data_IF_765335842023
#
_entry.id   IF_765335842023
#
_cell.length_a   1.000
_cell.length_b   1.000
_cell.length_c   1.000
_cell.angle_alpha   90.00
_cell.angle_beta   90.00
_cell.angle_gamma   90.00
#
_symmetry.space_group_name_H-M   'P 1'
#
loop_
_entity.id
_entity.type
_entity.pdbx_description
1 polymer ?
#
# COMPACT_ATOMS: atom_id res chain seq x y z
N UNK A 1 9.85 -12.26 7.92
CA UNK A 1 9.65 -12.05 6.04
C UNK A 1 10.32 -13.55 5.44
N UNK A 2 11.89 -13.79 6.01
CA UNK A 2 11.57 -15.03 5.13
C UNK A 2 11.09 -16.27 6.27
N UNK A 3 11.40 -16.46 7.98
CA UNK A 3 11.17 -17.49 8.41
C UNK A 3 9.32 -17.44 8.89
N UNK A 4 9.52 -16.47 8.46
CA UNK A 4 7.96 -16.31 8.96
C UNK A 4 6.51 -16.50 7.46
N UNK A 5 7.60 -16.61 6.57
CA UNK A 5 6.80 -16.97 5.61
C UNK A 5 5.86 -16.02 4.68
N UNK A 6 5.90 -14.91 5.17
CA UNK A 6 5.47 -13.29 4.24
C UNK A 6 6.17 -13.48 3.24
N UNK A 7 7.31 -13.59 3.09
CA UNK A 7 8.16 -13.68 1.94
C UNK A 7 7.58 -14.56 0.44
N UNK A 8 6.99 -15.49 1.06
CA UNK A 8 6.43 -16.32 0.34
C UNK A 8 5.11 -16.45 -0.20
N UNK A 9 4.31 -15.29 0.51
CA UNK A 9 2.96 -14.89 0.45
C UNK A 9 3.48 -13.50 -0.41
N UNK A 10 4.45 -13.07 -0.66
CA UNK A 10 4.90 -12.02 -2.25
C UNK A 10 5.07 -11.09 -1.17
N UNK A 11 5.50 -10.52 0.18
CA UNK A 11 6.20 -9.59 0.56
C UNK A 11 7.39 -9.75 0.45
N UNK A 12 8.07 -8.98 -0.44
CA UNK A 12 9.65 -8.70 -1.13
C UNK A 12 10.03 -7.80 -0.76
N UNK A 13 10.02 -6.74 -0.72
CA UNK A 13 10.34 -5.13 -0.09
C UNK A 13 10.42 -5.50 1.28
N UNK A 14 11.94 -4.92 1.72
CA UNK A 14 12.41 -4.25 3.21
C UNK A 14 12.83 -3.28 2.73
N UNK A 15 12.00 -2.16 3.27
CA UNK A 15 12.40 -0.62 2.96
C UNK A 15 12.26 0.01 4.17
N UNK A 16 13.62 0.62 4.32
CA UNK A 16 14.22 1.42 5.39
C UNK A 16 13.17 2.91 4.85
N UNK A 17 12.87 3.38 6.57
CA UNK A 17 12.19 4.72 6.21
C UNK A 17 13.07 6.25 6.71
N UNK A 18 12.87 6.82 7.19
CA UNK A 18 13.58 7.85 7.42
C UNK A 18 14.78 7.54 8.96
N UNK A 19 15.69 9.10 9.15
CA UNK A 19 16.40 8.47 9.93
C UNK A 19 17.89 7.74 9.59
N UNK A 20 18.13 7.32 8.28
CA UNK A 20 19.33 5.98 8.19
C UNK A 20 20.46 6.73 7.87
N UNK A 21 20.90 7.97 7.36
CA UNK A 21 21.92 8.52 7.20
C UNK A 21 22.52 9.38 8.23
N UNK A 22 23.72 9.92 8.15
CA UNK A 22 24.26 10.76 8.68
C UNK A 22 23.49 12.58 8.82
N UNK A 23 23.92 13.39 9.41
CA UNK A 23 23.24 14.34 9.52
C UNK A 23 23.66 15.41 8.32
N UNK A 24 24.88 15.09 7.92
CA UNK A 24 25.81 16.15 6.94
C UNK A 24 26.25 14.68 5.68
N UNK A 25 26.35 15.52 4.51
CA UNK A 25 26.72 14.49 3.29
C UNK A 25 28.79 14.74 3.75
N UNK A 26 29.00 13.36 2.89
CA UNK A 26 30.28 13.60 2.77
C UNK A 26 31.26 14.84 1.91
N UNK A 27 32.25 15.40 1.76
CA UNK A 27 33.02 16.04 1.39
C UNK A 27 32.55 16.32 -0.08
N UNK A 28 32.41 15.05 -0.82
CA UNK A 28 31.98 15.09 -2.04
C UNK A 28 30.28 15.17 -2.49
N UNK A 29 29.48 15.30 -1.34
CA UNK A 29 28.20 15.36 -1.82
C UNK A 29 27.64 14.27 -1.80
N UNK A 30 27.79 12.76 -1.23
CA UNK A 30 27.06 12.28 -0.68
C UNK A 30 26.21 11.94 0.37
N UNK A 31 25.52 11.27 0.01
CA UNK A 31 24.82 10.58 1.43
C UNK A 31 25.26 9.69 2.46
N UNK A 32 25.85 9.44 3.06
CA UNK A 32 26.70 8.74 4.53
C UNK A 32 25.72 8.27 5.43
N UNK A 33 25.82 6.19 5.52
CA UNK A 33 24.95 5.66 6.15
C UNK A 33 25.30 5.72 7.63
N UNK A 34 24.39 5.92 8.32
CA UNK A 34 24.39 6.33 9.94
C UNK A 34 25.19 5.50 10.64
N UNK A 35 26.18 5.52 11.21
CA UNK A 35 28.05 4.82 11.60
C UNK A 35 27.16 3.81 12.67
N UNK A 36 26.47 4.97 13.34
CA UNK A 36 25.99 4.19 14.93
C UNK A 36 24.89 2.68 14.61
N UNK A 37 23.91 3.21 13.45
CA UNK A 37 22.79 2.29 13.26
C UNK A 37 22.91 1.43 11.81
N UNK A 38 23.74 1.57 11.19
CA UNK A 38 24.40 1.21 9.61
C UNK A 38 25.80 1.02 9.66
N UNK A 39 26.82 0.58 10.36
CA UNK A 39 28.26 0.51 10.50
C UNK A 39 28.80 -0.23 9.53
N UNK A 40 27.59 -0.86 8.75
CA UNK A 40 28.54 -2.13 7.74
C UNK A 40 27.94 -1.04 6.21
N UNK A 41 27.29 -0.38 6.28
CA UNK A 41 26.69 0.58 5.35
C UNK A 41 25.49 -0.13 4.67
N UNK A 42 24.99 0.83 3.78
CA UNK A 42 23.81 0.55 3.04
C UNK A 42 23.94 -0.70 1.89
N UNK A 43 25.11 -0.54 1.25
CA UNK A 43 25.63 -1.76 0.14
C UNK A 43 25.67 -2.87 0.84
N UNK A 44 26.38 -3.29 1.94
CA UNK A 44 26.38 -4.53 2.42
C UNK A 44 24.68 -4.81 3.59
N UNK A 45 23.83 -3.99 3.58
CA UNK A 45 22.71 -4.40 4.05
C UNK A 45 21.93 -4.80 2.48
N UNK A 46 22.03 -4.17 1.26
CA UNK A 46 21.79 -4.67 0.41
C UNK A 46 21.91 -6.00 -0.30
N UNK A 47 23.38 -6.19 -0.36
CA UNK A 47 23.71 -7.58 -0.52
C UNK A 47 23.15 -8.71 0.45
N UNK A 48 23.16 -8.37 1.70
CA UNK A 48 22.12 -9.28 2.93
C UNK A 48 20.75 -9.65 2.52
N UNK A 49 20.10 -8.60 2.27
CA UNK A 49 18.68 -8.76 1.86
C UNK A 49 18.49 -9.95 0.47
N UNK A 50 19.57 -9.16 -0.77
CA UNK A 50 19.24 -9.80 -1.73
C UNK A 50 19.74 -11.58 -1.69
N UNK A 51 20.73 -11.08 -1.31
CA UNK A 51 21.18 -13.40 -0.44
C UNK A 51 19.91 -13.68 0.02
N UNK A 52 18.78 -12.94 0.41
CA UNK A 52 17.92 -13.61 1.16
C UNK A 52 16.75 -13.64 0.14
N UNK A 53 16.92 -13.52 -1.38
CA UNK A 53 15.56 -13.46 -2.26
C UNK A 53 14.77 -11.84 -2.41
N UNK A 54 15.00 -10.95 -1.64
CA UNK A 54 14.61 -9.92 -1.17
C UNK A 54 14.90 -8.83 -1.78
N UNK A 55 14.28 -7.51 -1.62
CA UNK A 55 14.82 -6.27 -2.34
C UNK A 55 14.65 -5.36 -1.06
N UNK A 56 15.52 -4.05 -1.54
CA UNK A 56 15.56 -3.49 -0.75
C UNK A 56 15.48 -2.15 -0.99
N UNK A 57 14.18 -1.36 -0.14
CA UNK A 57 14.01 -0.39 -0.58
C UNK A 57 14.66 1.05 0.39
N UNK A 58 15.09 2.56 -0.15
CA UNK A 58 15.42 3.61 1.53
C UNK A 58 14.41 4.63 0.49
N UNK A 59 13.95 5.70 1.49
CA UNK A 59 13.96 6.79 1.77
C UNK A 59 15.04 7.83 1.57
N UNK A 60 14.20 8.86 1.10
CA UNK A 60 14.58 10.44 0.95
C UNK A 60 13.92 11.17 0.85
N UNK A 61 14.01 12.78 0.39
CA UNK A 61 12.83 13.34 0.14
C UNK A 61 13.34 14.36 -0.48
N UNK A 62 12.22 14.93 -1.48
CA UNK A 62 12.49 15.84 -2.40
C UNK A 62 12.15 17.16 -1.82
N UNK A 63 13.01 17.48 -0.98
CA UNK A 63 13.73 18.55 -0.43
C UNK A 63 14.83 19.20 0.69
N UNK A 64 15.56 19.93 1.07
CA UNK A 64 16.89 20.28 1.53
C UNK A 64 16.66 19.20 2.93
N UNK A 65 16.38 18.55 3.32
CA UNK A 65 16.14 17.84 4.21
C UNK A 65 15.11 17.01 4.66
N UNK A 66 14.78 15.78 5.40
CA UNK A 66 13.92 15.10 5.26
C UNK A 66 12.82 15.41 6.40
N UNK A 67 11.83 14.89 6.77
CA UNK A 67 10.84 15.27 7.40
C UNK A 67 11.26 15.09 9.00
N UNK A 68 12.35 14.42 9.64
CA UNK A 68 12.72 14.22 10.64
C UNK A 68 13.51 15.64 11.01
N UNK A 69 14.29 15.73 10.09
CA UNK A 69 15.25 16.85 9.73
C UNK A 69 16.91 15.88 10.30
N UNK A 70 16.71 14.88 10.48
CA UNK A 70 18.27 14.20 10.95
C UNK A 70 18.61 13.63 9.78
N UNK A 71 18.39 14.08 8.69
CA UNK A 71 19.59 13.93 7.23
C UNK A 71 19.42 14.33 5.86
N UNK A 72 20.06 14.68 5.41
CA UNK A 72 20.03 15.51 4.22
C UNK A 72 18.24 14.96 2.84
N UNK A 73 17.74 15.84 2.48
CA UNK A 73 17.09 15.79 1.63
C UNK A 73 17.30 15.72 0.14
N UNK A 74 17.34 15.28 -1.16
CA UNK A 74 18.18 15.31 -2.42
C UNK A 74 17.36 16.02 -3.12
N UNK A 75 16.59 16.89 -2.56
CA UNK A 75 16.50 18.26 -3.73
C UNK A 75 18.36 18.86 -3.99
N UNK A 76 18.48 19.10 -5.53
CA UNK A 76 19.45 19.65 -6.05
C UNK A 76 20.44 18.51 -5.87
N UNK A 77 20.47 17.00 -5.53
CA UNK A 77 21.22 16.22 -5.59
C UNK A 77 20.80 15.25 -5.85
N UNK A 78 19.65 14.77 -6.71
CA UNK A 78 18.41 13.61 -7.51
C UNK A 78 19.56 12.56 -8.33
N UNK A 79 20.26 13.29 -9.22
CA UNK A 79 21.20 12.50 -10.32
C UNK A 79 22.43 11.69 -9.03
N UNK A 80 22.97 12.35 -8.27
CA UNK A 80 24.14 12.35 -7.74
C UNK A 80 23.66 11.13 -6.27
N UNK A 81 22.20 11.29 -6.07
CA UNK A 81 21.83 10.11 -5.24
C UNK A 81 21.05 9.06 -5.78
N UNK A 82 20.65 9.10 -6.68
CA UNK A 82 19.90 8.08 -7.61
C UNK A 82 20.80 7.50 -7.94
N UNK A 83 22.39 7.31 -8.76
CA UNK A 83 23.24 7.29 -8.12
C UNK A 83 24.10 6.46 -7.45
N UNK A 84 24.43 6.73 -6.22
CA UNK A 84 24.17 5.95 -4.83
C UNK A 84 23.24 4.85 -4.71
N UNK A 85 22.43 5.56 -5.15
CA UNK A 85 21.26 4.32 -4.36
C UNK A 85 21.18 2.86 -5.57
N UNK A 86 21.93 3.32 -6.70
CA UNK A 86 21.88 2.29 -7.66
C UNK A 86 23.01 1.27 -7.00
N UNK A 87 24.47 2.18 -6.96
CA UNK A 87 25.51 1.33 -6.63
C UNK A 87 25.45 0.47 -5.36
N UNK A 88 24.63 1.11 -4.24
CA UNK A 88 24.57 0.14 -3.11
C UNK A 88 23.50 -1.01 -3.61
N UNK A 89 22.94 -1.23 -4.77
CA UNK A 89 21.79 -1.84 -5.50
C UNK A 89 20.29 -1.47 -4.86
N UNK A 90 19.88 -0.28 -4.25
CA UNK A 90 18.47 -0.18 -3.87
C UNK A 90 17.92 -0.44 -4.84
N UNK A 91 16.39 -1.33 -4.37
CA UNK A 91 15.67 -1.37 -5.57
C UNK A 91 13.93 -0.89 -5.46
N UNK A 92 14.01 0.22 -4.35
CA UNK A 92 12.68 0.90 -3.96
C UNK A 92 13.15 2.23 -3.60
N UNK A 93 12.48 3.57 -4.12
CA UNK A 93 12.79 4.60 -2.78
C UNK A 93 11.59 5.15 -2.86
N UNK A 94 11.05 5.32 -1.46
CA UNK A 94 10.55 6.35 -1.22
C UNK A 94 10.86 7.80 -1.41
N UNK A 95 9.81 8.69 -1.79
CA UNK A 95 10.68 9.85 -1.73
C UNK A 95 9.52 11.09 -1.14
N UNK A 96 9.86 11.77 0.23
CA UNK A 96 8.99 12.80 0.75
C UNK A 96 8.77 14.14 0.55
N UNK A 97 8.03 14.71 1.08
CA UNK A 97 7.29 16.44 0.42
C UNK A 97 8.08 17.24 1.17
N UNK A 98 8.55 17.20 2.60
CA UNK A 98 9.36 18.12 3.66
C UNK A 98 10.26 19.13 2.80
N UNK A 99 9.99 20.13 3.58
CA UNK A 99 10.98 21.41 3.74
C UNK A 99 11.52 21.86 1.52
N UNK A 100 10.82 21.31 1.59
CA UNK A 100 10.82 21.36 -0.37
C UNK A 100 10.87 22.90 -1.06
N UNK A 101 11.18 23.86 -0.07
CA UNK A 101 11.71 25.54 -0.44
C UNK A 101 10.84 26.10 -0.92
N UNK A 102 8.78 25.60 -1.02
CA UNK A 102 8.06 25.84 -1.78
C UNK A 102 7.89 25.86 -3.07
N UNK A 103 9.05 25.17 -4.00
CA UNK A 103 8.49 24.66 -5.05
C UNK A 103 7.71 23.29 -5.29
N UNK A 104 6.93 23.49 -6.30
CA UNK A 104 5.51 22.32 -6.72
C UNK A 104 6.15 21.18 -6.85
N UNK A 105 5.24 20.19 -6.09
CA UNK A 105 5.56 18.77 -6.40
C UNK A 105 5.95 18.41 -7.63
N UNK A 106 4.78 19.14 -9.03
CA UNK A 106 5.03 18.80 -10.00
C UNK A 106 6.01 19.21 -11.33
N UNK A 107 7.18 19.86 -10.29
CA UNK A 107 8.49 20.28 -10.64
C UNK A 107 9.58 19.49 -10.12
N UNK A 108 9.49 19.13 -8.91
CA UNK A 108 10.49 18.46 -8.28
C UNK A 108 10.50 16.94 -8.15
N UNK A 109 9.68 16.49 -8.28
CA UNK A 109 8.84 15.16 -8.82
C UNK A 109 10.09 14.37 -9.77
N UNK A 110 9.33 15.28 -10.83
CA UNK A 110 9.93 14.62 -12.30
C UNK A 110 11.69 14.42 -12.29
N UNK A 111 12.31 15.31 -11.54
CA UNK A 111 13.38 15.34 -12.19
C UNK A 111 14.12 14.20 -11.07
N UNK A 112 13.51 13.45 -10.03
CA UNK A 112 13.88 12.06 -9.92
C UNK A 112 13.22 10.84 -10.29
N UNK A 113 12.33 11.32 -10.84
CA UNK A 113 12.50 10.23 -12.38
C UNK A 113 13.29 9.77 -12.90
N UNK A 114 13.72 11.38 -13.59
CA UNK A 114 15.25 11.54 -14.63
C UNK A 114 16.21 10.62 -13.73
N UNK A 115 16.67 11.15 -12.80
CA UNK A 115 17.84 10.89 -12.15
C UNK A 115 17.74 9.55 -12.02
N UNK A 116 16.65 8.12 -11.58
CA UNK A 116 16.23 7.13 -12.26
C UNK A 116 16.60 6.36 -12.68
N UNK A 117 15.70 6.90 -13.21
CA UNK A 117 15.95 5.77 -14.90
C UNK A 117 17.40 6.36 -15.70
N UNK A 118 18.03 7.39 -15.45
CA UNK A 118 19.80 7.33 -15.66
C UNK A 118 20.76 6.37 -14.50
N UNK A 119 19.82 6.43 -13.56
CA UNK A 119 21.30 5.65 -12.71
C UNK A 119 21.85 4.30 -13.05
N UNK A 120 20.98 3.52 -14.18
CA UNK A 120 21.54 2.10 -14.61
C UNK A 120 20.56 1.05 -14.08
N UNK A 121 19.98 1.47 -12.83
CA UNK A 121 19.16 0.18 -11.80
C UNK A 121 18.03 0.90 -11.89
N UNK A 122 16.93 -0.62 -12.66
CA UNK A 122 15.44 0.15 -12.29
C UNK A 122 15.28 -0.03 -10.86
N UNK A 123 14.75 1.29 -10.14
CA UNK A 123 14.55 1.33 -8.74
C UNK A 123 12.78 1.63 -8.72
N UNK A 124 11.68 0.77 -8.17
CA UNK A 124 10.65 0.79 -7.74
C UNK A 124 10.50 2.93 -7.28
N UNK A 125 9.27 3.72 -7.66
CA UNK A 125 10.03 5.17 -7.16
C UNK A 125 8.07 5.35 -6.62
N UNK A 126 8.09 5.22 -5.15
CA UNK A 126 7.08 5.65 -4.46
C UNK A 126 6.87 7.01 -3.84
N UNK A 127 6.13 8.01 -4.53
CA UNK A 127 6.10 9.21 -4.37
C UNK A 127 5.48 9.54 -2.58
N UNK A 128 5.51 10.51 -2.16
CA UNK A 128 5.16 10.75 -0.44
C UNK A 128 5.07 12.33 -0.06
N UNK A 129 3.68 13.25 -1.18
CA UNK A 129 3.70 14.31 -1.05
C UNK A 129 2.54 14.54 -0.41
N UNK A 130 1.83 13.20 0.17
CA UNK A 130 0.52 13.65 0.77
C UNK A 130 -1.16 13.82 0.30
N UNK A 131 -1.00 13.64 -1.06
CA UNK A 131 -2.04 13.85 -1.78
C UNK A 131 -2.08 15.67 -2.33
N UNK A 132 -0.96 16.22 -2.10
CA UNK A 132 -0.93 17.46 -2.27
C UNK A 132 -1.01 17.77 -3.85
N UNK A 133 -2.26 18.82 -4.54
CA UNK A 133 -1.68 18.86 -5.82
C UNK A 133 -2.48 17.59 -7.16
N UNK A 134 -2.95 16.89 -5.72
CA UNK A 134 -4.12 15.57 -6.89
C UNK A 134 -3.11 14.62 -7.46
N UNK A 135 -2.24 14.00 -6.90
CA UNK A 135 -0.77 13.26 -7.32
C UNK A 135 -1.88 11.87 -8.25
N UNK A 136 -3.17 11.52 -8.08
CA UNK A 136 -3.32 10.43 -9.08
C UNK A 136 -3.96 11.10 -10.24
N UNK A 137 -3.81 12.27 -10.64
CA UNK A 137 -3.65 13.10 -11.58
C UNK A 137 -2.82 13.18 -12.54
N UNK A 138 -1.77 13.05 -12.28
CA UNK A 138 -0.28 13.57 -13.11
C UNK A 138 0.83 12.59 -12.66
N UNK A 139 0.85 11.52 -11.45
CA UNK A 139 2.21 10.83 -11.01
C UNK A 139 2.17 9.70 -11.45
N UNK A 140 0.96 8.96 -12.15
CA UNK A 140 1.37 8.48 -13.10
C UNK A 140 2.32 7.95 -14.21
N UNK A 141 2.65 9.47 -14.43
CA UNK A 141 3.90 9.70 -15.48
C UNK A 141 5.00 9.25 -15.17
N UNK A 142 5.23 9.72 -13.44
CA UNK A 142 6.18 10.11 -12.94
C UNK A 142 6.96 9.21 -11.85
N UNK A 143 5.86 8.47 -11.32
CA UNK A 143 6.37 6.99 -10.51
C UNK A 143 5.46 6.09 -10.27
N UNK A 144 5.70 5.26 -9.74
CA UNK A 144 5.17 3.55 -9.49
C UNK A 144 4.08 3.65 -8.72
N UNK A 145 3.66 4.39 -7.46
CA UNK A 145 2.88 4.86 -6.43
C UNK A 145 3.29 5.74 -6.06
N UNK A 146 1.74 6.37 -5.13
CA UNK A 146 1.57 7.77 -4.99
C UNK A 146 0.94 8.05 -3.56
N UNK A 147 1.39 8.56 -2.44
CA UNK A 147 0.19 8.65 -1.52
C UNK A 147 -0.72 9.64 -1.83
N UNK A 148 -2.00 9.14 -1.48
CA UNK A 148 -3.04 10.20 -1.76
C UNK A 148 -3.40 11.00 -0.07
N UNK A 149 -2.94 10.97 0.50
CA UNK A 149 -3.58 11.54 1.96
C UNK A 149 -2.18 11.78 2.67
N UNK A 150 -2.84 12.60 4.19
CA UNK A 150 -1.78 12.25 4.92
C UNK A 150 -1.39 11.58 5.70
N UNK A 151 -0.60 11.27 6.53
CA UNK A 151 -0.18 10.04 7.57
C UNK A 151 -1.26 9.16 7.96
N UNK A 152 -1.01 7.88 7.86
CA UNK A 152 -1.91 6.53 8.86
C UNK A 152 -1.26 6.57 10.14
N UNK A 153 -2.25 6.62 10.91
CA UNK A 153 -2.35 6.15 12.92
C UNK A 153 -3.01 5.03 12.42
N UNK A 154 -1.99 4.19 13.82
CA UNK A 154 -2.78 3.11 14.50
C UNK A 154 -4.20 3.23 15.22
N UNK A 155 -5.01 3.35 14.46
CA UNK A 155 -6.63 3.61 15.12
C UNK A 155 -7.20 3.73 13.95
N UNK A 156 -9.08 3.54 14.38
CA UNK A 156 -9.92 3.14 13.74
C UNK A 156 -10.52 4.61 12.36
N UNK A 157 -10.55 5.64 13.39
CA UNK A 157 -10.82 6.99 12.65
C UNK A 157 -9.64 7.44 11.85
N UNK A 158 -8.57 7.20 11.93
CA UNK A 158 -7.10 6.87 10.64
C UNK A 158 -7.50 6.69 10.07
N UNK A 159 -7.45 5.23 10.04
CA UNK A 159 -7.84 4.10 8.95
C UNK A 159 -8.85 4.35 7.78
N UNK A 160 -10.18 4.57 8.32
CA UNK A 160 -11.44 4.88 7.91
C UNK A 160 -11.29 6.21 6.60
N UNK A 161 -10.40 6.80 7.34
CA UNK A 161 -10.54 8.37 6.70
C UNK A 161 -9.81 7.90 5.47
N UNK A 162 -8.47 7.07 5.46
CA UNK A 162 -7.38 7.13 3.95
C UNK A 162 -7.90 6.51 3.84
N UNK A 163 -9.03 5.08 4.11
CA UNK A 163 -9.47 4.63 3.13
C UNK A 163 -10.84 5.28 1.99
N UNK A 164 -11.58 6.30 2.88
CA UNK A 164 -12.40 7.21 2.46
C UNK A 164 -11.96 8.59 1.31
N UNK A 165 -11.10 9.22 2.09
CA UNK A 165 -9.98 9.92 1.04
C UNK A 165 -9.36 9.89 -0.79
N UNK A 166 -8.37 7.91 -0.05
CA UNK A 166 -7.79 7.23 -1.36
C UNK A 166 -9.08 7.30 -2.37
N UNK A 167 -10.74 6.57 -2.03
CA UNK A 167 -11.55 6.06 -2.98
C UNK A 167 -11.91 7.08 -3.44
N UNK A 168 -11.76 7.79 -4.03
CA UNK A 168 -12.23 9.05 -4.95
C UNK A 168 -11.29 9.20 -6.09
N UNK A 169 -9.73 8.84 -5.59
CA UNK A 169 -8.98 8.73 -7.15
C UNK A 169 -8.95 6.95 -7.57
N UNK A 170 -9.98 6.36 -7.24
CA UNK A 170 -9.79 4.59 -7.49
C UNK A 170 -10.01 4.85 -9.34
N UNK A 171 -10.65 5.28 -9.94
CA UNK A 171 -10.19 5.90 -11.62
C UNK A 171 -9.06 5.82 -12.36
N UNK A 172 -7.96 6.14 -11.92
CA UNK A 172 -6.94 6.75 -12.22
C UNK A 172 -5.49 5.40 -11.74
N UNK A 173 -5.84 4.72 -10.39
CA UNK A 173 -5.19 3.62 -10.60
C UNK A 173 -5.56 2.22 -11.54
N UNK A 174 -3.86 2.05 -12.00
CA UNK A 174 -4.29 1.30 -12.89
C UNK A 174 -2.53 0.43 -13.35
N UNK A 175 -2.15 -0.66 -13.88
CA UNK A 175 -0.96 -1.44 -13.72
C UNK A 175 0.18 0.00 -14.06
N UNK A 176 0.99 -0.26 -13.17
CA UNK A 176 2.65 0.66 -13.22
C UNK A 176 2.46 1.71 -12.29
N UNK A 177 1.11 2.46 -12.14
CA UNK A 177 0.70 3.53 -10.70
C UNK A 177 -0.68 3.13 -10.11
N UNK A 178 -0.04 3.45 -8.71
CA UNK A 178 -0.89 3.43 -8.32
C UNK A 178 -2.01 3.80 -6.72
N UNK A 179 -2.77 4.37 -6.25
CA UNK A 179 -2.70 5.21 -5.18
C UNK A 179 -2.27 4.43 -3.98
N UNK A 180 -1.75 5.09 -3.06
CA UNK A 180 -0.87 4.70 -2.07
C UNK A 180 -1.66 5.30 -0.94
N UNK A 181 -2.98 4.63 -0.30
CA UNK A 181 -3.45 4.96 1.25
C UNK A 181 -2.74 4.65 2.41
N UNK A 182 -1.60 4.58 2.53
CA UNK A 182 -0.05 4.66 3.64
C UNK A 182 -0.29 3.12 3.89
N UNK A 183 0.91 3.27 4.79
CA UNK A 183 1.23 1.51 5.42
C UNK A 183 0.09 0.88 6.29
N UNK A 184 0.23 -0.47 6.63
CA UNK A 184 -0.64 -1.14 6.66
C UNK A 184 -0.05 -1.06 8.54
N UNK A 185 -0.54 -0.87 9.38
CA UNK A 185 -0.98 -0.77 10.76
C UNK A 185 -1.21 -2.04 11.44
N UNK A 186 -2.05 -3.27 10.69
CA UNK A 186 -2.18 -4.43 10.94
C UNK A 186 -1.22 -5.06 12.33
N UNK A 187 -1.45 -5.05 13.11
CA UNK A 187 -0.75 -5.66 14.13
C UNK A 187 0.20 -4.59 15.48
N UNK A 188 -0.08 -3.41 15.47
CA UNK A 188 0.42 -2.32 16.02
C UNK A 188 0.11 -2.45 17.18
N UNK A 189 -1.25 -2.48 17.69
CA UNK A 189 -2.29 -2.88 19.23
C UNK A 189 -3.24 -2.08 19.21
N UNK A 190 -3.50 -0.46 18.53
CA UNK A 190 -4.51 0.33 18.84
C UNK A 190 -5.52 0.06 17.79
N UNK A 191 -6.16 -0.80 17.07
CA UNK A 191 -7.14 -1.86 16.64
C UNK A 191 -7.46 -3.05 17.03
N UNK A 192 -8.75 -2.95 17.09
CA UNK A 192 -8.72 -4.84 17.36
C UNK A 192 -8.63 -5.35 16.11
N UNK A 193 -8.70 -6.93 16.07
CA UNK A 193 -8.60 -7.39 14.79
C UNK A 193 -9.37 -7.79 14.19
N UNK A 194 -10.77 -7.59 14.18
CA UNK A 194 -11.58 -7.28 13.33
C UNK A 194 -11.38 -5.67 12.42
N UNK A 195 -11.03 -5.11 12.93
CA UNK A 195 -10.86 -3.50 12.15
C UNK A 195 -9.37 -4.01 11.45
N UNK A 196 -8.57 -4.67 12.10
CA UNK A 196 -6.85 -4.83 11.27
C UNK A 196 -7.47 -5.98 9.93
N UNK A 197 -8.56 -6.87 9.97
CA UNK A 197 -9.25 -7.58 9.19
C UNK A 197 -9.72 -6.63 8.04
N UNK A 198 -10.37 -5.64 8.43
CA UNK A 198 -11.37 -4.93 7.88
C UNK A 198 -10.35 -3.61 6.91
N UNK A 199 -9.60 -3.45 7.48
CA UNK A 199 -7.90 -2.53 7.02
C UNK A 199 -7.35 -3.45 5.77
N UNK A 200 -6.84 -4.60 5.92
CA UNK A 200 -6.10 -5.26 5.16
C UNK A 200 -6.89 -5.73 3.97
N UNK A 201 -8.63 -5.75 4.27
CA UNK A 201 -8.94 -6.24 3.59
C UNK A 201 -9.64 -4.96 2.57
N UNK A 202 -10.01 -3.67 2.59
CA UNK A 202 -10.17 -2.57 1.76
C UNK A 202 -8.67 -2.07 0.92
N UNK A 203 -7.34 -2.16 1.77
CA UNK A 203 -6.29 -1.92 1.18
C UNK A 203 -6.05 -3.01 -0.40
N UNK A 204 -6.14 -4.35 0.16
CA UNK A 204 -5.74 -5.13 -0.96
C UNK A 204 -7.31 -5.07 -2.03
N UNK A 205 -8.37 -4.55 -1.73
CA UNK A 205 -9.40 -4.27 -2.72
C UNK A 205 -9.41 -3.43 -3.66
N UNK A 206 -8.61 -2.17 -2.86
CA UNK A 206 -8.07 -0.53 -3.41
C UNK A 206 -7.11 -0.87 -4.19
N UNK A 207 -6.52 -1.89 -4.40
CA UNK A 207 -5.19 -2.00 -5.03
C UNK A 207 -3.90 -1.02 -4.69
N UNK A 208 -4.02 -1.11 -3.25
CA UNK A 208 -2.88 -0.18 -2.20
C UNK A 208 -1.61 -1.22 -2.20
N UNK A 209 -0.69 -0.32 -2.01
CA UNK A 209 0.77 -0.68 -1.46
C UNK A 209 0.43 -2.13 -0.24
N UNK A 210 0.61 -2.85 -0.77
CA UNK A 210 0.45 -3.73 0.87
C UNK A 210 1.56 -3.47 1.74
N UNK A 211 2.28 -2.99 2.30
CA UNK A 211 3.70 -2.61 3.17
C UNK A 211 3.04 -2.69 4.57
N UNK A 212 3.90 -3.37 5.50
CA UNK A 212 3.78 -4.33 6.44
C UNK A 212 4.51 -3.17 7.12
N UNK A 213 3.72 -2.45 8.61
CA UNK A 213 4.21 -1.60 9.61
C UNK A 213 4.24 -2.14 11.00
N UNK A 214 4.52 -3.16 10.95
CA UNK A 214 4.35 -3.78 12.34
C UNK A 214 5.94 -4.41 12.28
N UNK A 215 5.78 -4.68 13.70
CA UNK A 215 7.04 -5.76 14.04
C UNK A 215 7.05 -6.97 13.59
N UNK A 216 7.42 -7.48 12.62
CA UNK A 216 7.73 -9.00 12.02
C UNK A 216 8.22 -9.73 12.69
N UNK A 217 9.48 -9.60 13.49
CA UNK A 217 9.70 -10.64 14.59
C UNK A 217 8.81 -11.03 15.02
N UNK A 218 7.86 -10.52 16.02
CA UNK A 218 6.90 -11.03 16.80
C UNK A 218 5.81 -10.77 16.55
N UNK A 219 5.29 -11.44 15.63
CA UNK A 219 3.98 -11.46 15.21
C UNK A 219 2.77 -12.31 15.67
N UNK A 220 2.07 -11.74 16.26
CA UNK A 220 0.34 -12.86 17.23
C UNK A 220 0.06 -13.36 15.49
N UNK A 221 -0.84 -14.97 16.23
CA UNK A 221 -0.78 -15.63 15.35
C UNK A 221 -2.31 -14.86 14.53
N UNK A 222 -2.50 -13.94 15.14
CA UNK A 222 -3.93 -13.38 14.46
C UNK A 222 -3.41 -12.38 13.44
N UNK A 223 -2.59 -11.54 13.66
CA UNK A 223 -1.40 -10.55 12.75
C UNK A 223 -0.85 -11.24 11.63
N UNK A 224 -0.35 -12.53 12.08
CA UNK A 224 -0.19 -13.42 10.66
C UNK A 224 -1.14 -13.73 9.39
N UNK A 225 -2.25 -14.63 10.32
CA UNK A 225 -3.19 -14.91 9.50
C UNK A 225 -3.63 -13.77 8.57
N UNK A 226 -3.67 -12.34 9.21
CA UNK A 226 -4.24 -11.33 8.20
C UNK A 226 -3.22 -11.06 7.38
N UNK A 227 -2.18 -10.86 7.66
CA UNK A 227 -1.10 -10.71 6.47
C UNK A 227 -0.55 -11.41 5.60
N UNK A 228 -1.23 -13.28 5.87
CA UNK A 228 -0.74 -13.94 4.94
C UNK A 228 -1.70 -14.05 4.00
N UNK A 229 -2.75 -14.09 4.24
CA UNK A 229 -4.34 -14.20 3.38
C UNK A 229 -4.36 -14.36 1.71
N UNK A 230 -3.54 -15.71 1.56
CA UNK A 230 -3.34 -15.61 -0.10
C UNK A 230 -4.25 -15.22 -1.16
N UNK A 231 -5.57 -15.49 -0.21
CA UNK A 231 -7.01 -15.30 -0.74
C UNK A 231 -6.92 -13.43 -1.04
N UNK A 232 -7.18 -12.74 -0.30
CA UNK A 232 -7.10 -11.44 -0.04
C UNK A 232 -5.72 -10.77 -0.58
N UNK A 233 -4.83 -11.36 -0.84
CA UNK A 233 -3.48 -10.95 -1.72
C UNK A 233 -3.74 -11.15 -3.15
N UNK A 234 -4.18 -12.00 -3.76
CA UNK A 234 -4.62 -12.29 -4.88
C UNK A 234 -5.66 -11.46 -5.48
N UNK A 235 -6.79 -10.83 -4.39
CA UNK A 235 -7.61 -10.34 -4.98
C UNK A 235 -6.41 -8.21 -5.47
N UNK A 236 -5.83 -8.16 -4.16
CA UNK A 236 -4.93 -6.83 -4.28
C UNK A 236 -3.62 -7.12 -5.83
N UNK A 237 -3.22 -8.34 -6.14
CA UNK A 237 -2.24 -8.57 -7.07
C UNK A 237 -3.14 -8.90 -8.43
N UNK A 238 -4.33 -8.73 -8.71
CA UNK A 238 -5.11 -9.53 -9.44
C UNK A 238 -4.69 -8.81 -10.76
N UNK A 239 -4.44 -9.41 -12.12
CA UNK A 239 -3.86 -8.92 -13.28
C UNK A 239 -4.84 -7.63 -13.79
N UNK A 240 -5.53 -7.71 -13.74
CA UNK A 240 -6.81 -6.77 -14.32
C UNK A 240 -6.43 -5.01 -13.41
N UNK A 241 -5.70 -5.24 -12.41
CA UNK A 241 -5.53 -3.85 -11.60
C UNK A 241 -6.13 -2.82 -11.47
N UNK A 242 -7.61 -3.16 -11.61
CA UNK A 242 -8.48 -1.91 -11.32
C UNK A 242 -8.63 -2.44 -9.69
N UNK A 243 -8.55 -0.98 -9.19
CA UNK A 243 -8.82 -0.31 -8.13
C UNK A 243 -10.43 -0.59 -7.64
N UNK A 244 -10.96 -1.41 -6.68
CA UNK A 244 -12.33 -1.57 -6.18
C UNK A 244 -12.42 -0.50 -4.94
N UNK A 245 -13.73 0.10 -5.20
CA UNK A 245 -14.42 1.56 -4.63
C UNK A 245 -15.40 1.07 -3.78
N UNK A 246 -15.88 2.07 -3.25
CA UNK A 246 -17.32 2.26 -2.54
C UNK A 246 -18.32 2.40 -3.79
N UNK A 247 -19.20 1.17 -3.69
CA UNK A 247 -20.37 1.35 -4.18
C UNK A 247 -22.16 1.59 -3.92
N UNK A 248 -22.01 1.30 -2.42
CA UNK A 248 -23.21 1.47 -1.73
C UNK A 248 -22.56 2.09 -0.48
N UNK A 249 -23.59 2.39 0.24
CA UNK A 249 -23.37 3.37 1.70
C UNK A 249 -24.93 3.54 2.37
N UNK A 250 -24.93 2.40 3.25
CA UNK A 250 -26.47 3.25 4.16
C UNK A 250 -26.34 3.49 5.51
N UNK A 251 -26.09 5.05 5.98
CA UNK A 251 -24.98 5.36 7.38
C UNK A 251 -23.84 4.19 7.75
N UNK A 252 -23.13 3.48 8.49
CA UNK A 252 -22.27 3.02 8.89
C UNK A 252 -22.22 1.34 7.95
N UNK A 253 -23.22 1.20 7.23
CA UNK A 253 -23.05 -0.45 6.44
C UNK A 253 -22.94 0.19 4.92
N UNK A 254 -21.15 -0.40 4.14
CA UNK A 254 -21.16 -0.04 3.40
C UNK A 254 -20.83 -1.28 2.53
N UNK A 255 -20.84 -1.55 1.02
CA UNK A 255 -20.84 -2.24 0.07
C UNK A 255 -19.83 -2.03 -0.70
N UNK A 256 -18.28 -2.45 -0.93
CA UNK A 256 -17.41 -2.18 -1.88
C UNK A 256 -17.09 -2.88 -3.13
N UNK A 257 -17.07 -2.70 -3.96
CA UNK A 257 -16.84 -3.96 -5.08
C UNK A 257 -15.44 -3.29 -6.20
N UNK A 258 -14.76 -4.31 -6.94
CA UNK A 258 -14.18 -4.05 -7.85
C UNK A 258 -14.39 -5.08 -9.12
N UNK A 259 -14.09 -5.19 -10.24
CA UNK A 259 -13.73 -5.87 -11.11
C UNK A 259 -12.89 -6.37 -10.91
N UNK A 260 -12.39 -8.00 -11.34
CA UNK A 260 -11.33 -8.71 -11.08
C UNK A 260 -10.77 -9.43 -12.74
N UNK A 261 -9.44 -10.17 -12.92
CA UNK A 261 -9.47 -10.74 -14.07
C UNK A 261 -10.64 -11.78 -13.91
N UNK A 262 -10.87 -12.32 -15.60
CA UNK A 262 -11.42 -13.61 -15.97
C UNK A 262 -13.35 -13.10 -15.65
N UNK A 263 -13.42 -11.99 -15.77
CA UNK A 263 -14.94 -11.84 -15.23
C UNK A 263 -15.53 -11.55 -13.91
N UNK A 264 -14.38 -11.92 -12.57
CA UNK A 264 -14.64 -11.62 -11.48
C UNK A 264 -15.14 -10.57 -11.00
N UNK A 265 -15.80 -10.73 -9.57
CA UNK A 265 -16.34 -9.33 -8.68
C UNK A 265 -15.53 -9.42 -7.36
N UNK A 266 -14.63 -8.60 -7.07
CA UNK A 266 -14.41 -8.74 -5.33
C UNK A 266 -15.73 -7.79 -4.77
N UNK A 267 -16.06 -8.33 -3.30
CA UNK A 267 -17.07 -7.75 -3.14
C UNK A 267 -16.67 -7.44 -1.34
N UNK A 268 -16.44 -6.56 -0.81
CA UNK A 268 -16.70 -6.57 0.59
C UNK A 268 -17.90 -5.81 1.40
N UNK A 269 -18.45 -6.61 2.26
CA UNK A 269 -19.44 -5.73 3.00
C UNK A 269 -18.95 -5.39 4.40
N UNK A 270 -18.93 -4.09 4.58
CA UNK A 270 -18.08 -3.82 5.65
C UNK A 270 -18.79 -2.64 6.63
N UNK A 271 -19.09 -2.84 7.78
CA UNK A 271 -19.59 -2.47 9.07
C UNK A 271 -19.31 -1.37 9.59
N UNK A 272 -19.44 -0.47 9.40
CA UNK A 272 -18.38 0.36 10.35
C UNK A 272 -18.92 1.24 11.59
N UNK A 273 -20.25 0.61 11.93
CA UNK A 273 -21.06 0.96 13.40
C UNK A 273 -20.58 0.11 14.13
N UNK A 274 -20.89 0.81 15.54
CA UNK A 274 -21.00 0.44 16.83
C UNK A 274 -21.76 -1.18 16.80
N UNK A 275 -22.22 -1.75 15.98
CA UNK A 275 -23.45 -3.09 16.40
C UNK A 275 -23.50 -3.93 15.45
N UNK A 276 -23.51 -5.24 15.72
CA UNK A 276 -23.69 -5.78 14.43
C UNK A 276 -24.99 -5.91 13.68
N UNK A 277 -24.62 -5.87 12.30
CA UNK A 277 -25.58 -5.62 11.01
C UNK A 277 -26.03 -6.68 10.33
N UNK A 278 -26.78 -6.71 9.24
CA UNK A 278 -26.94 -7.13 8.60
C UNK A 278 -26.36 -6.14 6.94
N UNK A 279 -25.67 -6.74 6.12
CA UNK A 279 -25.63 -5.95 5.48
C UNK A 279 -25.70 -6.86 3.70
N UNK A 280 -25.95 -6.13 2.78
CA UNK A 280 -26.62 -6.87 1.56
C UNK A 280 -26.29 -6.07 0.09
N UNK A 281 -24.94 -6.76 -0.57
CA UNK A 281 -24.65 -6.10 -1.87
C UNK A 281 -25.59 -6.76 -2.74
N UNK A 282 -26.01 -5.94 -3.89
CA UNK A 282 -27.12 -6.45 -5.13
C UNK A 282 -26.09 -6.07 -6.60
N UNK A 283 -26.32 -7.12 -7.27
CA UNK A 283 -25.48 -7.38 -8.31
C UNK A 283 -25.74 -6.54 -9.22
N UNK A 284 -26.68 -5.38 -9.21
CA UNK A 284 -26.90 -3.95 -9.62
C UNK A 284 -25.59 -3.12 -9.37
N UNK A 285 -25.12 -3.20 -8.08
CA UNK A 285 -24.68 -2.36 -7.66
C UNK A 285 -23.26 -2.81 -7.52
N UNK A 286 -22.62 -3.72 -7.81
CA UNK A 286 -21.43 -4.77 -7.89
C UNK A 286 -21.00 -5.13 -9.57
N UNK A 287 -21.99 -4.40 -11.13
CA UNK A 287 -21.81 -4.48 -11.92
C UNK A 287 -21.82 -5.75 -12.54
N UNK A 288 -22.97 -6.81 -11.70
CA UNK A 288 -23.50 -8.38 -12.63
C UNK A 288 -24.78 -7.81 -12.82
N UNK A 289 -25.30 -8.25 -13.71
CA UNK A 289 -26.52 -8.53 -14.21
C UNK A 289 -27.52 -9.59 -13.23
N UNK A 290 -28.46 -8.82 -12.83
CA UNK A 290 -29.24 -9.76 -11.62
C UNK A 290 -29.56 -11.46 -11.83
N UNK A 291 -29.44 -11.77 -12.96
CA UNK A 291 -29.93 -12.79 -13.37
C UNK A 291 -28.77 -13.74 -13.01
N UNK A 292 -27.14 -13.19 -13.13
CA UNK A 292 -26.26 -14.10 -13.47
C UNK A 292 -25.76 -14.87 -11.87
N UNK A 293 -25.95 -15.84 -11.84
CA UNK A 293 -25.54 -16.89 -10.88
C UNK A 293 -24.04 -17.26 -10.87
N UNK A 294 -23.75 -16.97 -9.93
CA UNK A 294 -21.87 -17.12 -8.89
C UNK A 294 -21.69 -17.96 -8.12
N UNK A 295 -20.67 -18.14 -8.17
CA UNK A 295 -19.89 -18.84 -6.86
C UNK A 295 -19.63 -17.91 -6.37
N UNK A 296 -19.48 -17.87 -4.94
CA UNK A 296 -19.32 -16.57 -3.84
C UNK A 296 -18.04 -17.38 -3.21
N UNK A 297 -17.11 -16.74 -3.10
CA UNK A 297 -15.87 -17.23 -2.14
C UNK A 297 -15.80 -16.46 -1.13
N UNK A 298 -15.78 -16.82 0.16
CA UNK A 298 -15.89 -16.45 1.19
C UNK A 298 -13.62 -16.25 1.66
N UNK A 299 -13.41 -15.10 1.60
CA UNK A 299 -11.47 -15.22 1.34
C UNK A 299 -11.34 -15.66 2.88
N UNK A 300 -12.34 -15.09 3.87
CA UNK A 300 -11.79 -14.80 5.40
C UNK A 300 -12.18 -16.45 6.30
N UNK A 301 -13.70 -16.80 5.78
CA UNK A 301 -14.13 -18.28 6.06
C UNK A 301 -13.59 -19.69 5.42
N UNK A 302 -12.85 -19.18 4.12
CA UNK A 302 -12.34 -20.19 2.95
C UNK A 302 -13.39 -20.86 2.76
N UNK A 303 -14.71 -20.44 2.36
CA UNK A 303 -15.80 -21.32 2.17
C UNK A 303 -16.59 -20.82 1.56
N UNK A 304 -17.11 -21.58 0.02
CA UNK A 304 -17.50 -21.66 -0.91
C UNK A 304 -19.16 -22.04 -1.01
N UNK A 305 -19.96 -20.51 -1.44
CA UNK A 305 -21.40 -20.85 -1.41
C UNK A 305 -21.33 -20.95 -3.11
N UNK A 306 -22.11 -22.43 -3.20
CA UNK A 306 -22.63 -22.42 -4.61
C UNK A 306 -24.16 -22.30 -4.97
N UNK A 307 -24.04 -21.78 -6.27
CA UNK A 307 -25.68 -20.94 -6.79
C UNK A 307 -26.26 -19.82 -6.32
N UNK A 308 -25.49 -18.48 -5.98
CA UNK A 308 -25.87 -16.84 -5.57
C UNK A 308 -26.18 -16.82 -6.36
N UNK A 309 -27.10 -15.67 -6.88
CA UNK A 309 -27.44 -15.01 -7.26
C UNK A 309 -28.41 -13.84 -6.97
N UNK A 310 -28.28 -12.39 -7.68
CA UNK A 310 -29.39 -11.61 -7.65
C UNK A 310 -28.32 -10.44 -6.37
N UNK A 311 -27.82 -11.39 -5.27
CA UNK A 311 -27.47 -10.49 -3.98
C UNK A 311 -26.80 -11.37 -3.31
N UNK A 312 -26.13 -10.61 -2.51
CA UNK A 312 -25.30 -11.56 -1.36
C UNK A 312 -25.33 -11.09 -0.20
N UNK A 313 -25.62 -11.62 1.13
CA UNK A 313 -26.04 -10.82 2.24
C UNK A 313 -25.38 -11.61 3.59
N UNK A 314 -25.00 -10.94 4.63
CA UNK A 314 -24.12 -11.19 5.81
C UNK A 314 -24.33 -10.26 6.75
N UNK A 315 -24.43 -10.85 8.00
CA UNK A 315 -24.37 -10.80 9.44
C UNK A 315 -23.07 -10.46 9.63
N UNK A 316 -22.49 -8.94 9.65
CA UNK A 316 -20.95 -8.51 10.47
C UNK A 316 -21.22 -7.51 11.64
N UNK A 317 -20.34 -8.24 11.95
CA UNK A 317 -19.95 -7.53 13.48
C UNK A 317 -19.36 -5.96 13.67
N UNK A 318 -19.28 -5.00 14.58
CA UNK A 318 -18.91 -4.61 14.67
C UNK A 318 -17.54 -3.94 13.83
N UNK A 319 -17.13 -2.98 13.58
CA UNK A 319 -16.33 -2.76 12.42
C UNK A 319 -15.59 -3.84 11.77
N UNK A 320 -15.97 -4.95 11.84
CA UNK A 320 -15.68 -6.27 10.48
C UNK A 320 -16.64 -6.14 9.36
N UNK A 321 -15.61 -7.16 8.44
CA UNK A 321 -16.27 -7.20 6.96
C UNK A 321 -16.47 -8.67 7.10
N UNK A 322 -16.97 -9.13 5.74
CA UNK A 322 -16.74 -9.75 4.64
C UNK A 322 -16.13 -9.51 3.52
N UNK A 323 -15.85 -10.51 3.21
CA UNK A 323 -14.71 -10.52 1.96
C UNK A 323 -15.16 -11.62 0.83
N UNK A 324 -15.52 -11.36 -0.15
CA UNK A 324 -16.04 -12.31 -1.05
C UNK A 324 -15.00 -12.03 -2.58
N UNK A 325 -15.25 -13.16 -3.30
CA UNK A 325 -14.75 -13.23 -4.80
C UNK A 325 -15.90 -14.07 -5.33
N UNK A 326 -16.63 -13.21 -6.42
CA UNK A 326 -17.84 -13.51 -7.10
C UNK A 326 -17.19 -14.32 -8.44
N UNK A 327 -17.31 -15.56 -8.88
CA UNK A 327 -16.97 -15.87 -10.12
C UNK A 327 -18.19 -16.14 -10.77
N UNK A 328 -18.46 -15.45 -11.89
CA UNK A 328 -19.71 -15.83 -12.85
C UNK A 328 -19.58 -17.13 -13.50
N UNK A 329 -20.95 -17.85 -13.19
CA UNK A 329 -20.82 -18.85 -14.32
C UNK A 329 -21.26 -19.54 -15.27
#
# INVERSE_FOLDING_TARGET
>A
MVSTGLAAAGYKYVNIDDCWAELNRDSQGNFVPKADTFPSGIKALADYVHSKGLKLGIYSDAGIQTCSKKMPGSLGHEEQDAKTFASWGIDYLKYDNCNNQGINPKERYPIMTKALQNSGRPIFYSLCEWGQDDPATWAHEVGNSWRTTGDISDNWDSMTSRADENDVWAAYAKPGGWNDPDMLEVGNGGMTTEEYRSHFSIWALAKAPLLVGCDVRSMSKETYEILSNKEVIAVNQDSLGVQGKKVNKNGDLEVWAGPLAHNKVAVILWNRGSSTSQITAYWSNIGLNSTTVVKARDLWAHRTHIYVKGRISATVGSHACKMYVLTPR
#
